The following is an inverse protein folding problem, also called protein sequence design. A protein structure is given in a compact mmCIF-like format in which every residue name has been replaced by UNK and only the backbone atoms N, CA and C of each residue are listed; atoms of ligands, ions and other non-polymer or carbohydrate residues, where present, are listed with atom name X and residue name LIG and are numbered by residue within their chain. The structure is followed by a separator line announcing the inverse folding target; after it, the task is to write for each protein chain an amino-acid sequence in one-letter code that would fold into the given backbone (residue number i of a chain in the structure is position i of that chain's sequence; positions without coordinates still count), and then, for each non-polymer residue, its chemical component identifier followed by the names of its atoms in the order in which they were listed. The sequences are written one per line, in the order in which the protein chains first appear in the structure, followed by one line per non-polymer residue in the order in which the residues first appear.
data_IF_589825381400
#
_entry.id   IF_589825381400
#
_cell.length_a   1.000
_cell.length_b   1.000
_cell.length_c   1.000
_cell.angle_alpha   90.00
_cell.angle_beta   90.00
_cell.angle_gamma   90.00
#
_symmetry.space_group_name_H-M   'P 1'
#
loop_
_entity.id
_entity.type
_entity.pdbx_description
1 polymer ?
#
# COMPACT_ATOMS: atom_id res chain seq x y z
N UNK A 1 7.84 60.60 60.76
CA UNK A 1 6.95 61.14 60.66
C UNK A 1 6.05 59.75 60.36
N UNK A 2 5.22 58.95 60.77
CA UNK A 2 4.06 58.09 60.50
C UNK A 2 4.95 56.90 59.62
N UNK A 3 5.24 55.74 60.81
CA UNK A 3 5.10 54.48 60.20
C UNK A 3 3.82 54.31 60.41
N UNK A 4 3.23 52.71 59.06
CA UNK A 4 1.76 52.83 59.75
C UNK A 4 2.31 51.27 60.05
N UNK A 5 1.73 50.51 60.73
CA UNK A 5 1.58 49.06 60.97
C UNK A 5 0.68 48.48 60.22
N UNK A 6 0.66 47.39 59.77
CA UNK A 6 -0.68 45.98 59.46
C UNK A 6 -0.25 44.78 59.74
N UNK A 7 -1.36 44.45 61.11
CA UNK A 7 -1.08 43.19 61.42
C UNK A 7 -2.18 42.48 60.80
N UNK A 8 -2.78 41.17 60.87
CA UNK A 8 -3.38 39.98 60.56
C UNK A 8 -4.30 39.96 59.60
N UNK A 9 -3.47 38.63 58.92
CA UNK A 9 -4.95 37.78 59.17
C UNK A 9 -3.75 36.08 58.45
N UNK A 10 -3.68 35.42 59.23
CA UNK A 10 -3.59 34.20 59.55
C UNK A 10 -5.04 33.39 59.33
N UNK A 11 -5.31 33.04 57.90
CA UNK A 11 -6.68 32.44 57.51
C UNK A 11 -5.67 30.73 56.94
N UNK A 12 -6.26 29.88 57.90
CA UNK A 12 -6.05 28.75 57.77
C UNK A 12 -7.08 28.21 57.63
N UNK A 13 -7.05 27.76 55.73
CA UNK A 13 -8.30 26.82 54.82
C UNK A 13 -7.39 25.47 54.83
N UNK A 14 -7.26 24.42 55.87
CA UNK A 14 -7.76 22.80 55.58
C UNK A 14 -9.08 22.92 55.39
N UNK A 15 -9.09 22.66 53.74
CA UNK A 15 -10.19 22.30 52.78
C UNK A 15 -9.55 20.69 52.42
N UNK A 16 -10.54 19.69 52.96
CA UNK A 16 -10.26 18.67 52.52
C UNK A 16 -11.00 18.50 50.89
N UNK A 17 -9.74 18.68 49.43
CA UNK A 17 -10.74 18.37 48.63
C UNK A 17 -9.80 17.15 48.09
N UNK A 18 -10.28 16.08 48.73
CA UNK A 18 -9.71 14.77 47.96
C UNK A 18 -10.82 14.44 46.61
N UNK A 19 -10.50 15.36 45.80
CA UNK A 19 -10.63 15.23 44.12
C UNK A 19 -10.56 13.55 43.66
N UNK A 20 -11.31 12.81 43.86
CA UNK A 20 -11.59 11.67 42.90
C UNK A 20 -11.02 11.61 42.25
N UNK A 21 -9.47 11.67 41.40
CA UNK A 21 -9.21 11.06 40.52
C UNK A 21 -9.75 9.30 40.35
N UNK A 22 -11.16 9.37 40.24
CA UNK A 22 -11.67 8.02 39.10
C UNK A 22 -10.99 8.49 38.15
N UNK A 23 -9.47 7.20 38.49
CA UNK A 23 -8.99 6.91 37.34
C UNK A 23 -9.58 6.08 36.54
N UNK A 24 -11.11 6.48 35.87
CA UNK A 24 -11.46 5.92 35.17
C UNK A 24 -10.67 5.06 34.23
N UNK A 25 -9.66 3.97 34.96
CA UNK A 25 -9.81 2.70 33.78
C UNK A 25 -10.17 2.69 33.03
N UNK A 26 -10.77 3.35 31.85
CA UNK A 26 -10.81 2.72 30.79
C UNK A 26 -9.88 1.99 30.21
N UNK A 27 -10.39 0.38 30.78
CA UNK A 27 -9.96 -0.58 30.24
C UNK A 27 -10.60 -0.35 28.64
N UNK A 28 -10.11 0.23 27.76
CA UNK A 28 -10.53 0.05 26.40
C UNK A 28 -9.68 -1.26 26.25
N UNK A 29 -10.83 -2.71 26.43
CA UNK A 29 -10.70 -3.32 25.79
C UNK A 29 -10.16 -3.51 24.14
N UNK A 30 -9.18 -3.24 24.11
CA UNK A 30 -8.99 -3.26 22.02
C UNK A 30 -9.28 -4.28 21.55
N UNK A 31 -10.70 -4.34 21.17
CA UNK A 31 -11.58 -5.15 19.93
C UNK A 31 -10.34 -5.64 18.95
N UNK A 32 -10.09 -6.83 19.07
CA UNK A 32 -9.35 -7.46 18.34
C UNK A 32 -9.32 -7.36 16.74
N UNK A 33 -8.44 -6.69 16.40
CA UNK A 33 -8.22 -6.19 15.22
C UNK A 33 -8.98 -7.42 14.14
N UNK A 34 -9.67 -7.28 13.92
CA UNK A 34 -10.18 -8.74 13.26
C UNK A 34 -10.50 -8.11 11.42
N UNK A 35 -10.08 -9.03 10.70
CA UNK A 35 -10.62 -8.63 9.72
C UNK A 35 -12.03 -8.80 9.11
N UNK A 36 -12.39 -9.62 9.51
CA UNK A 36 -13.89 -10.13 10.26
C UNK A 36 -14.77 -8.58 10.07
N UNK A 37 -13.88 -7.74 10.72
CA UNK A 37 -15.21 -6.84 11.48
C UNK A 37 -15.17 -6.14 9.95
N UNK A 38 -14.36 -5.58 9.42
CA UNK A 38 -14.79 -4.99 7.81
C UNK A 38 -14.98 -5.85 6.35
N UNK A 39 -15.54 -7.24 7.36
CA UNK A 39 -16.02 -8.28 5.92
C UNK A 39 -15.10 -8.70 5.22
N UNK A 40 -13.47 -8.44 5.27
CA UNK A 40 -12.83 -9.55 4.60
C UNK A 40 -12.26 -10.82 5.02
N UNK A 41 -11.79 -11.62 4.32
CA UNK A 41 -11.03 -12.78 4.82
C UNK A 41 -9.58 -12.64 4.91
N UNK A 42 -9.25 -13.69 5.70
CA UNK A 42 -7.45 -14.07 6.03
C UNK A 42 -7.00 -14.34 5.13
N UNK A 43 -6.11 -13.50 4.37
CA UNK A 43 -5.29 -14.18 3.37
C UNK A 43 -4.25 -15.37 3.96
N UNK A 44 -3.81 -16.31 3.33
CA UNK A 44 -3.40 -17.54 3.89
C UNK A 44 -2.15 -17.93 3.00
N UNK A 45 -2.42 -17.62 1.25
CA UNK A 45 -1.40 -18.10 0.51
C UNK A 45 0.23 -17.53 0.76
N UNK A 46 -0.02 -15.96 0.97
CA UNK A 46 0.67 -14.98 0.98
C UNK A 46 2.12 -14.84 2.30
N UNK A 47 1.32 -15.81 3.49
CA UNK A 47 1.67 -15.34 4.69
C UNK A 47 3.00 -15.63 5.09
N UNK A 48 3.96 -16.52 4.38
CA UNK A 48 5.37 -16.78 4.23
C UNK A 48 5.91 -15.43 3.89
N UNK A 49 5.78 -15.23 2.85
CA UNK A 49 6.19 -14.25 1.86
C UNK A 49 5.83 -12.78 3.06
N UNK A 50 5.11 -12.38 3.09
CA UNK A 50 4.66 -11.20 3.97
C UNK A 50 5.47 -11.38 5.23
N UNK A 51 5.18 -12.48 5.90
CA UNK A 51 6.25 -12.58 7.20
C UNK A 51 7.66 -12.33 6.96
N UNK A 52 8.19 -12.99 5.51
CA UNK A 52 9.45 -12.11 4.82
C UNK A 52 9.78 -10.92 4.79
N UNK A 53 8.85 -10.23 4.08
CA UNK A 53 9.17 -8.82 4.04
C UNK A 53 8.87 -8.06 5.23
N UNK A 54 7.66 -7.95 6.29
CA UNK A 54 7.78 -7.70 7.76
C UNK A 54 9.34 -7.83 8.13
N UNK A 55 9.90 -9.16 7.95
CA UNK A 55 11.26 -8.83 9.09
C UNK A 55 12.27 -8.33 8.18
N UNK A 56 12.17 -8.56 6.83
CA UNK A 56 13.04 -7.23 6.05
C UNK A 56 13.21 -5.64 6.64
N UNK A 57 11.90 -5.46 7.04
CA UNK A 57 11.75 -3.64 6.96
C UNK A 57 12.48 -4.01 8.35
N UNK A 58 11.45 -4.78 9.81
CA UNK A 58 12.12 -4.85 10.90
C UNK A 58 13.76 -4.46 11.29
N UNK A 59 14.29 -4.98 10.33
CA UNK A 59 16.16 -4.91 10.52
C UNK A 59 16.17 -3.59 9.77
N UNK A 60 15.89 -3.38 8.42
CA UNK A 60 15.87 -2.18 7.63
C UNK A 60 15.44 -1.18 8.75
N UNK A 61 14.67 -0.78 9.63
CA UNK A 61 14.15 0.38 10.43
C UNK A 61 14.50 0.40 11.72
N UNK A 62 15.87 -0.54 12.39
CA UNK A 62 16.08 -0.48 13.65
C UNK A 62 15.08 -0.25 14.78
N UNK A 63 15.56 0.53 15.71
CA UNK A 63 14.90 0.37 16.67
C UNK A 63 13.88 1.93 16.38
N UNK A 64 13.47 2.99 15.54
CA UNK A 64 12.83 3.63 14.98
C UNK A 64 11.28 2.93 14.91
N UNK A 65 10.88 1.68 14.11
CA UNK A 65 9.33 1.36 13.86
C UNK A 65 9.63 -0.39 13.96
N UNK A 66 8.94 -0.28 14.13
CA UNK A 66 8.90 -1.82 13.61
C UNK A 66 7.04 -2.78 13.09
N UNK A 67 7.49 -3.24 12.20
CA UNK A 67 5.97 -3.80 11.94
C UNK A 67 5.95 -5.56 12.65
N UNK A 68 4.67 -5.69 12.98
CA UNK A 68 4.40 -7.00 13.17
C UNK A 68 3.42 -7.56 12.88
N UNK A 69 4.01 -8.63 11.60
CA UNK A 69 2.50 -9.41 11.29
C UNK A 69 1.75 -10.49 11.95
N UNK A 70 -0.03 -10.05 12.02
CA UNK A 70 -0.47 -10.71 12.99
C UNK A 70 -1.32 -11.50 11.66
N UNK A 71 -2.27 -12.82 12.18
CA UNK A 71 -2.74 -13.42 11.19
C UNK A 71 -4.05 -13.32 12.09
N UNK A 72 -5.34 -12.99 11.33
CA UNK A 72 -6.28 -12.63 11.82
C UNK A 72 -7.12 -13.44 12.67
N UNK A 73 -6.25 -14.60 12.85
CA UNK A 73 -6.73 -15.73 14.34
C UNK A 73 -6.33 -14.83 15.74
N UNK A 74 -4.95 -14.17 15.29
CA UNK A 74 -4.30 -13.93 16.65
C UNK A 74 -5.06 -12.50 17.28
N UNK A 75 -4.60 -12.76 18.71
CA UNK A 75 -4.76 -11.72 19.20
C UNK A 75 -4.32 -10.63 19.29
N UNK A 76 -4.43 -8.99 19.15
CA UNK A 76 -3.74 -8.20 18.62
C UNK A 76 -2.66 -8.29 19.39
N UNK A 77 -1.33 -8.10 18.80
CA UNK A 77 -0.01 -8.42 19.25
C UNK A 77 -0.59 -7.19 21.13
N UNK A 78 0.43 -7.64 22.12
CA UNK A 78 0.44 -7.09 23.17
C UNK A 78 1.65 -5.48 22.90
N UNK A 79 0.93 -4.58 22.21
CA UNK A 79 1.98 -3.18 21.60
C UNK A 79 2.34 -2.15 22.94
N UNK A 80 1.84 -3.12 24.48
CA UNK A 80 2.57 -1.94 25.17
C UNK A 80 3.30 -1.96 25.82
N UNK A 81 4.46 -1.42 25.67
CA UNK A 81 5.70 -1.06 25.69
C UNK A 81 6.39 -1.38 24.84
N UNK A 82 6.10 -0.96 23.28
CA UNK A 82 6.52 -1.06 22.46
C UNK A 82 6.17 0.25 21.46
N UNK A 83 6.36 1.21 21.84
CA UNK A 83 6.49 2.47 20.78
C UNK A 83 6.55 2.51 19.52
N UNK A 84 6.22 2.55 18.75
CA UNK A 84 5.91 2.66 17.32
C UNK A 84 5.66 1.39 16.32
N UNK A 85 5.08 0.37 17.39
CA UNK A 85 4.97 -0.96 16.76
C UNK A 85 3.36 -1.21 15.78
N UNK A 86 3.37 -1.14 14.42
CA UNK A 86 2.50 -1.36 13.17
C UNK A 86 2.00 -2.45 13.14
N UNK A 87 0.67 -2.99 12.95
CA UNK A 87 0.59 -4.15 12.77
C UNK A 87 0.52 -4.41 11.33
N UNK A 88 0.31 -5.63 10.95
CA UNK A 88 0.29 -5.81 9.46
C UNK A 88 -0.61 -6.90 8.88
N UNK A 89 -1.79 -6.59 8.44
CA UNK A 89 -2.62 -7.89 8.22
C UNK A 89 -2.60 -8.34 7.02
N UNK A 90 -2.63 -9.37 6.83
CA UNK A 90 -2.40 -10.15 4.94
C UNK A 90 -4.09 -10.52 5.19
N UNK A 91 -4.72 -9.67 4.16
CA UNK A 91 -6.41 -10.09 3.76
C UNK A 91 -6.75 -10.27 2.47
N UNK A 92 -7.90 -11.09 1.73
CA UNK A 92 -8.06 -11.50 0.87
C UNK A 92 -9.90 -11.37 0.67
N UNK A 93 -10.17 -10.36 -0.48
CA UNK A 93 -11.26 -10.17 -0.30
C UNK A 93 -11.77 -9.40 -1.67
N UNK A 94 -12.54 -9.87 -2.05
CA UNK A 94 -13.63 -9.41 -3.19
C UNK A 94 -14.01 -7.96 -3.56
N UNK A 95 -14.30 -7.62 -2.15
CA UNK A 95 -14.81 -6.65 -1.56
C UNK A 95 -13.78 -5.34 -1.84
N UNK A 96 -12.27 -5.48 -1.55
CA UNK A 96 -11.36 -4.71 -1.67
C UNK A 96 -11.14 -4.14 -2.99
N UNK A 97 -10.98 -2.78 -3.38
CA UNK A 97 -10.32 -2.90 -5.30
C UNK A 97 -9.30 -3.33 -5.38
N UNK A 98 -9.51 -3.83 -6.86
CA UNK A 98 -8.30 -4.81 -7.17
C UNK A 98 -7.11 -4.33 -7.40
N UNK A 99 -6.69 -3.41 -7.36
CA UNK A 99 -5.98 -2.08 -7.66
C UNK A 99 -4.79 -1.65 -6.72
N UNK A 100 -5.50 -1.79 -5.47
CA UNK A 100 -4.35 -1.67 -4.16
C UNK A 100 -3.65 -3.17 -3.61
N UNK A 101 -2.75 -3.06 -4.00
CA UNK A 101 -1.58 -4.10 -3.32
C UNK A 101 -1.70 -4.07 -1.63
N UNK A 102 -1.22 -2.97 -0.78
CA UNK A 102 -1.41 -2.68 0.37
C UNK A 102 -2.02 -1.01 0.62
N UNK A 103 -2.18 -0.87 1.97
CA UNK A 103 -2.66 0.27 2.21
C UNK A 103 -2.75 0.75 4.22
N UNK A 104 -2.58 2.08 3.93
CA UNK A 104 -2.97 1.97 5.71
C UNK A 104 -4.40 2.14 6.10
N UNK A 105 -4.69 2.17 7.64
CA UNK A 105 -6.10 2.27 8.02
C UNK A 105 -6.10 3.68 7.95
N UNK A 106 -7.33 4.13 8.35
CA UNK A 106 -7.82 5.24 8.52
C UNK A 106 -7.39 6.14 9.58
N UNK A 107 -7.08 5.45 10.58
CA UNK A 107 -6.58 5.90 11.76
C UNK A 107 -4.89 5.70 12.28
N UNK A 108 -4.25 5.58 11.23
CA UNK A 108 -2.56 5.35 10.86
C UNK A 108 -2.27 4.14 12.02
N UNK A 109 -3.38 3.12 12.40
CA UNK A 109 -2.54 2.11 13.38
C UNK A 109 -2.74 0.62 12.87
N UNK A 110 -2.56 0.74 11.18
CA UNK A 110 -2.73 -0.46 10.86
C UNK A 110 -2.18 -0.70 9.04
N UNK A 111 -1.66 -1.53 9.07
CA UNK A 111 -0.85 -2.04 7.34
C UNK A 111 -1.81 -2.93 6.66
N UNK A 112 -2.86 -2.90 6.14
CA UNK A 112 -3.08 -4.14 5.19
C UNK A 112 -2.55 -4.41 3.89
N UNK A 113 -2.67 -5.90 3.61
CA UNK A 113 -1.77 -5.95 2.43
C UNK A 113 -3.11 -6.91 1.54
N UNK A 114 -3.43 -6.51 0.35
CA UNK A 114 -4.32 -7.60 0.00
C UNK A 114 -3.22 -8.80 -0.93
N UNK A 115 -3.67 -9.93 -0.42
CA UNK A 115 -3.22 -10.91 -1.32
C UNK A 115 -3.58 -10.90 -2.43
N UNK A 116 -5.05 -10.60 -3.22
CA UNK A 116 -5.15 -10.51 -4.47
C UNK A 116 -4.16 -9.74 -5.39
N UNK A 117 -4.28 -8.68 -4.87
CA UNK A 117 -3.53 -6.91 -5.51
C UNK A 117 -2.52 -7.42 -5.57
N UNK A 118 -1.19 -8.30 -4.59
CA UNK A 118 -0.21 -8.71 -4.45
C UNK A 118 0.11 -10.04 -5.59
N UNK A 119 -0.59 -10.71 -5.83
CA UNK A 119 -0.92 -11.85 -7.02
C UNK A 119 -0.52 -11.00 -8.37
N UNK A 120 -1.57 -10.35 -8.66
CA UNK A 120 -1.23 -10.11 -9.78
C UNK A 120 -0.67 -8.86 -10.10
N UNK A 121 -0.10 -8.07 -9.06
CA UNK A 121 1.40 -7.48 -9.30
C UNK A 121 2.53 -8.34 -10.02
N UNK A 122 2.52 -9.25 -9.39
CA UNK A 122 3.92 -10.73 -9.59
C UNK A 122 3.14 -11.09 -10.81
N UNK A 123 1.76 -11.62 -11.26
CA UNK A 123 1.96 -11.91 -12.28
C UNK A 123 1.60 -11.32 -13.85
N UNK A 124 1.48 -10.25 -13.67
CA UNK A 124 1.63 -9.25 -15.14
C UNK A 124 2.58 -9.46 -16.09
N UNK A 125 3.68 -9.64 -15.35
CA UNK A 125 4.68 -9.65 -16.38
C UNK A 125 5.04 -11.24 -16.26
N UNK A 126 5.20 -12.75 -15.82
CA UNK A 126 5.76 -13.43 -16.21
C UNK A 126 4.68 -14.63 -15.11
N UNK A 127 3.68 -15.10 -15.86
CA UNK A 127 2.85 -16.78 -15.28
C UNK A 127 4.03 -17.16 -14.33
N UNK A 128 5.02 -16.94 -14.84
CA UNK A 128 6.18 -18.33 -13.93
C UNK A 128 7.12 -17.16 -12.38
N UNK A 129 6.68 -15.71 -12.81
CA UNK A 129 7.31 -14.79 -11.61
C UNK A 129 6.79 -15.26 -10.44
N UNK A 130 7.79 -15.91 -9.43
CA UNK A 130 7.20 -15.96 -8.47
C UNK A 130 7.56 -14.52 -7.48
N UNK A 131 6.63 -13.97 -6.83
CA UNK A 131 6.35 -13.09 -5.53
C UNK A 131 7.65 -12.98 -4.93
N UNK A 132 8.15 -11.91 -4.85
CA UNK A 132 9.30 -11.55 -4.04
C UNK A 132 9.28 -10.69 -2.44
N UNK A 133 9.60 -11.12 -1.49
CA UNK A 133 9.01 -10.41 -0.74
C UNK A 133 10.24 -9.50 -0.40
N UNK A 134 11.16 -8.79 -1.35
CA UNK A 134 12.10 -7.15 -1.18
C UNK A 134 11.40 -6.32 -1.82
N UNK A 135 10.16 -6.87 -3.09
CA UNK A 135 9.27 -5.61 -3.32
C UNK A 135 8.32 -5.29 -2.67
N UNK A 136 7.58 -6.27 -1.65
CA UNK A 136 6.71 -6.14 -0.92
C UNK A 136 7.57 -5.48 0.74
N UNK A 137 8.42 -5.62 0.91
CA UNK A 137 9.20 -4.68 2.08
C UNK A 137 9.55 -3.38 1.38
N UNK A 138 9.72 -3.44 0.25
CA UNK A 138 9.72 -1.93 0.17
C UNK A 138 8.15 -1.25 -0.39
N UNK A 139 7.18 -1.97 -0.38
CA UNK A 139 5.85 -1.80 -0.31
C UNK A 139 5.32 -1.52 1.23
N UNK A 140 5.51 -1.98 2.09
CA UNK A 140 5.51 -2.01 3.43
C UNK A 140 6.10 -0.83 3.96
N UNK A 141 7.35 -0.25 3.64
CA UNK A 141 8.41 0.98 3.69
C UNK A 141 7.11 2.06 3.42
N UNK A 142 6.90 1.98 2.47
CA UNK A 142 6.41 2.99 1.22
C UNK A 142 4.87 3.45 2.51
N UNK A 143 4.02 2.77 3.18
CA UNK A 143 3.11 2.07 3.92
C UNK A 143 3.57 3.01 5.37
N UNK A 144 4.37 2.67 5.83
CA UNK A 144 4.81 2.73 7.29
C UNK A 144 5.48 4.17 7.12
N UNK A 145 5.88 4.88 5.44
CA UNK A 145 6.17 6.29 5.71
C UNK A 145 4.72 7.12 6.15
N UNK A 146 3.75 6.68 5.11
CA UNK A 146 2.39 7.57 5.52
C UNK A 146 2.37 7.69 7.04
N UNK A 147 2.27 6.57 7.91
CA UNK A 147 2.19 6.24 9.04
C UNK A 147 2.81 7.76 9.98
N UNK A 148 3.97 7.02 9.37
CA UNK A 148 5.12 8.38 10.05
C UNK A 148 5.03 9.61 9.96
N UNK A 149 4.52 9.96 8.44
CA UNK A 149 3.95 11.51 8.11
C UNK A 149 2.75 11.64 8.76
N UNK A 150 1.91 10.87 9.24
CA UNK A 150 0.52 11.32 9.50
C UNK A 150 -0.35 11.16 8.88
N UNK A 151 -0.23 10.78 7.03
CA UNK A 151 -1.00 10.68 6.29
C UNK A 151 -1.67 8.87 5.57
N UNK A 152 -3.06 9.38 5.69
CA UNK A 152 -3.97 8.25 4.98
C UNK A 152 -3.05 8.00 3.70
N UNK A 153 -2.65 6.73 3.50
CA UNK A 153 -2.17 6.07 2.35
C UNK A 153 -3.48 5.45 1.60
N UNK A 154 -4.62 5.84 1.78
CA UNK A 154 -5.99 5.60 0.85
C UNK A 154 -6.01 6.56 -0.11
N UNK A 155 -5.63 6.06 -1.24
CA UNK A 155 -5.95 6.75 -2.78
C UNK A 155 -7.78 7.51 -2.70
N UNK A 156 -7.82 8.60 -1.93
CA UNK A 156 -9.35 8.97 -2.62
C UNK A 156 -9.34 9.21 -3.82
N UNK A 157 -10.37 8.15 -4.19
CA UNK A 157 -10.88 7.27 -5.85
C UNK A 157 -10.63 8.90 -6.48
N UNK A 158 -9.99 8.88 -7.32
CA UNK A 158 -9.89 9.68 -8.35
C UNK A 158 -11.41 9.55 -9.30
N UNK A 159 -12.16 10.16 -9.40
CA UNK A 159 -12.96 10.13 -10.09
C UNK A 159 -13.08 10.15 -11.41
N UNK A 160 -12.97 9.10 -11.99
CA UNK A 160 -12.52 8.13 -13.23
C UNK A 160 -13.00 9.19 -14.20
N UNK A 161 -13.83 10.25 -14.13
CA UNK A 161 -14.46 11.35 -15.28
C UNK A 161 -13.44 12.61 -15.15
N UNK A 162 -12.65 13.05 -14.12
CA UNK A 162 -11.76 14.57 -14.06
C UNK A 162 -10.76 14.09 -15.70
N UNK A 163 -11.23 14.51 -17.10
CA UNK A 163 -10.76 14.60 -18.02
C UNK A 163 -9.21 15.50 -17.74
N UNK A 164 -8.96 16.08 -16.39
CA UNK A 164 -7.92 16.84 -16.65
C UNK A 164 -6.74 15.72 -16.43
N UNK A 165 -5.29 16.15 -17.04
CA UNK A 165 -4.71 15.87 -17.23
C UNK A 165 -3.41 15.45 -15.78
N UNK A 166 -3.09 14.22 -15.26
CA UNK A 166 -2.22 14.50 -14.13
C UNK A 166 -1.08 15.33 -13.81
N UNK A 167 -1.47 16.69 -14.02
CA UNK A 167 0.17 17.94 -14.71
C UNK A 167 0.05 18.34 -13.81
N UNK A 168 -1.10 18.48 -12.29
CA UNK A 168 -0.89 19.49 -11.38
C UNK A 168 -0.53 18.74 -10.35
N UNK A 169 0.59 19.47 -9.82
CA UNK A 169 0.91 18.96 -8.04
C UNK A 169 0.00 19.21 -7.31
N UNK A 170 -0.42 18.17 -6.48
CA UNK A 170 -1.79 18.16 -5.79
C UNK A 170 -0.95 17.42 -4.53
N UNK A 171 -1.85 17.69 -3.54
CA UNK A 171 -1.08 17.67 -1.95
C UNK A 171 -1.00 15.79 -1.74
N UNK A 172 -1.64 15.25 -2.44
CA UNK A 172 -1.76 13.53 -2.34
C UNK A 172 -0.56 13.28 -3.47
N UNK A 173 0.01 13.95 -4.23
CA UNK A 173 1.10 12.87 -4.84
C UNK A 173 2.45 13.68 -4.15
N UNK A 174 2.22 14.70 -3.27
CA UNK A 174 3.45 15.42 -2.30
C UNK A 174 3.70 14.29 -1.31
N UNK A 175 2.51 14.10 -0.82
CA UNK A 175 2.10 12.82 0.17
C UNK A 175 2.65 11.60 -0.30
N UNK A 176 2.30 10.82 -1.21
CA UNK A 176 3.08 10.17 -1.78
C UNK A 176 4.59 9.75 -2.10
N UNK A 177 4.88 11.53 -2.56
CA UNK A 177 6.59 11.34 -2.55
C UNK A 177 7.00 11.30 -1.23
N UNK A 178 6.77 11.96 -0.13
CA UNK A 178 7.24 11.55 0.95
C UNK A 178 7.32 10.32 1.72
N UNK A 179 6.42 9.87 1.26
CA UNK A 179 6.19 8.11 1.64
C UNK A 179 7.31 6.96 1.14
N UNK A 180 7.54 7.85 -0.20
CA UNK A 180 8.70 7.08 -1.29
C UNK A 180 9.89 7.64 -0.60
N UNK A 181 10.27 8.81 -0.19
CA UNK A 181 11.39 9.09 0.14
C UNK A 181 11.76 8.75 1.58
N UNK A 182 10.69 8.75 2.55
CA UNK A 182 10.97 7.85 3.90
C UNK A 182 11.39 6.21 3.35
N UNK A 183 10.38 6.04 2.76
CA UNK A 183 11.24 3.93 2.25
C UNK A 183 12.57 4.59 1.64
N UNK A 184 13.06 5.23 1.08
CA UNK A 184 14.34 5.11 0.21
C UNK A 184 15.30 6.06 1.09
N UNK A 185 15.33 6.91 2.51
CA UNK A 185 15.84 6.85 3.46
C UNK A 185 16.31 5.86 4.26
N UNK A 186 15.09 4.86 4.66
CA UNK A 186 15.67 3.53 5.39
C UNK A 186 16.81 2.52 4.15
N UNK A 187 16.21 2.20 3.15
CA UNK A 187 17.23 1.75 2.60
C UNK A 187 18.61 2.64 2.42
N UNK A 188 18.89 3.64 2.11
CA UNK A 188 20.17 4.19 1.81
C UNK A 188 20.82 4.27 3.37
N UNK A 189 20.15 4.63 4.70
CA UNK A 189 20.52 4.18 6.08
C UNK A 189 21.22 2.72 6.02
N UNK A 190 20.44 1.95 5.65
CA UNK A 190 20.69 0.27 5.67
C UNK A 190 22.30 -0.06 4.65
N UNK A 191 21.84 1.11 3.74
CA UNK A 191 23.46 0.52 2.57
C UNK A 191 24.89 1.01 3.46
N UNK A 192 24.68 2.40 4.05
CA UNK A 192 25.36 3.23 4.99
C UNK A 192 25.99 2.09 6.02
N UNK A 193 25.57 1.26 6.97
CA UNK A 193 25.83 0.55 8.49
C UNK A 193 26.50 -0.54 7.43
N UNK A 194 27.71 -0.45 7.29
CA UNK A 194 28.85 -1.78 7.15
C UNK A 194 28.96 -2.36 8.28
N UNK A 195 28.70 -1.98 9.38
CA UNK A 195 29.20 -2.58 10.47
C UNK A 195 28.13 -3.74 11.04
N UNK A 196 26.72 -3.19 10.71
CA UNK A 196 25.20 -4.16 10.85
C UNK A 196 24.92 -5.12 9.20
N UNK A 197 25.84 -6.15 9.42
CA UNK A 197 25.54 -6.70 8.36
C UNK A 197 24.28 -7.34 7.60
N UNK A 198 23.45 -7.30 8.90
CA UNK A 198 21.87 -8.32 8.77
C UNK A 198 20.91 -7.31 8.49
N UNK A 199 21.24 -5.51 8.77
CA UNK A 199 20.97 -4.59 8.20
C UNK A 199 20.93 -4.15 6.64
N UNK A 200 22.44 -3.97 6.46
CA UNK A 200 23.07 -3.96 5.34
C UNK A 200 22.31 -5.20 4.34
N UNK A 201 22.54 -5.96 4.51
CA UNK A 201 21.79 -6.89 3.69
C UNK A 201 20.27 -7.04 3.49
N UNK A 202 20.03 -6.51 4.39
CA UNK A 202 17.86 -6.31 4.30
C UNK A 202 17.84 -5.15 3.25
N UNK A 203 19.01 -3.87 3.44
CA UNK A 203 19.11 -3.09 2.39
C UNK A 203 19.23 -3.19 1.28
N UNK A 204 20.01 -4.19 0.80
CA UNK A 204 20.51 -4.95 -0.51
C UNK A 204 20.04 -5.10 -1.62
N UNK A 205 18.52 -5.92 -0.32
CA UNK A 205 17.67 -7.11 -1.19
C UNK A 205 16.49 -6.08 -1.10
N UNK A 206 16.30 -5.24 -0.48
CA UNK A 206 15.14 -4.18 -0.85
C UNK A 206 15.54 -3.35 -1.76
N UNK A 207 16.90 -2.81 -1.94
CA UNK A 207 17.05 -2.06 -3.20
C UNK A 207 17.22 -2.74 -4.58
N UNK A 208 17.19 -3.98 -4.59
CA UNK A 208 17.00 -4.98 -5.64
C UNK A 208 15.55 -5.10 -5.88
N UNK A 209 14.48 -4.98 -4.84
CA UNK A 209 13.25 -4.98 -5.16
C UNK A 209 13.00 -3.77 -5.66
N UNK A 210 13.42 -2.79 -5.24
CA UNK A 210 12.90 -1.70 -5.85
C UNK A 210 13.73 -1.31 -7.38
N UNK A 211 14.83 -2.39 -7.86
CA UNK A 211 14.76 -1.79 -9.15
C UNK A 211 14.26 -2.77 -10.11
N UNK A 212 14.01 -3.99 -9.28
CA UNK A 212 12.77 -5.20 -10.16
C UNK A 212 11.61 -4.48 -10.64
N UNK A 213 10.93 -3.76 -9.47
CA UNK A 213 9.39 -2.57 -9.19
C UNK A 213 9.64 -1.74 -10.45
N UNK A 214 11.00 -1.13 -10.32
CA UNK A 214 11.52 0.19 -11.59
C UNK A 214 11.29 -0.26 -13.37
N UNK A 215 11.87 -1.28 -13.25
CA UNK A 215 11.85 -2.26 -14.22
C UNK A 215 10.69 -2.38 -15.03
N UNK A 216 10.05 -3.10 -13.83
CA UNK A 216 8.46 -3.48 -14.34
C UNK A 216 7.52 -2.64 -14.73
N UNK A 217 7.84 -1.31 -13.94
CA UNK A 217 6.81 -0.31 -14.21
C UNK A 217 6.82 0.66 -15.42
N UNK A 218 8.17 0.60 -15.49
CA UNK A 218 9.18 0.97 -16.95
C UNK A 218 8.86 0.28 -18.32
N UNK A 219 8.70 -1.37 -18.09
CA UNK A 219 8.08 -2.14 -18.96
C UNK A 219 6.34 -2.17 -19.64
N UNK A 220 5.52 -2.11 -18.36
CA UNK A 220 4.64 -1.83 -18.69
C UNK A 220 4.10 -0.86 -19.06
N UNK A 221 4.50 0.23 -18.50
CA UNK A 221 4.58 2.06 -19.66
C UNK A 221 5.13 1.63 -21.02
N UNK A 222 5.98 1.10 -21.20
CA UNK A 222 6.93 1.45 -22.58
C UNK A 222 5.29 -0.13 -23.64
N UNK A 223 5.22 -1.09 -23.05
CA UNK A 223 4.36 -2.00 -23.96
C UNK A 223 3.27 -0.91 -24.13
N UNK A 224 2.72 -0.82 -23.23
CA UNK A 224 1.46 0.12 -23.01
C UNK A 224 1.41 1.44 -24.14
N UNK A 225 2.85 1.81 -24.47
CA UNK A 225 2.96 3.08 -25.21
C UNK A 225 3.27 2.54 -26.58
N UNK A 226 3.82 1.20 -26.71
CA UNK A 226 4.06 0.49 -28.08
C UNK A 226 3.33 0.83 -29.32
N UNK A 227 4.10 1.76 -29.98
CA UNK A 227 2.66 2.15 -31.28
C UNK A 227 2.05 4.11 -30.90
N UNK A 228 1.91 3.96 -29.76
CA UNK A 228 0.99 5.05 -29.68
C UNK A 228 2.37 6.36 -29.54
N UNK A 229 1.82 7.17 -31.27
CA UNK A 229 2.50 8.58 -31.23
C UNK A 229 2.33 9.85 -30.46
N UNK A 230 0.98 9.56 -29.30
CA UNK A 230 0.63 10.83 -28.90
C UNK A 230 1.87 10.29 -27.77
N UNK A 231 1.97 11.43 -26.67
CA UNK A 231 2.75 11.51 -25.65
C UNK A 231 2.23 11.76 -24.30
N UNK A 232 1.04 10.73 -24.45
CA UNK A 232 0.23 10.35 -23.14
C UNK A 232 1.62 9.57 -22.27
N UNK A 233 1.76 10.67 -21.24
CA UNK A 233 2.50 10.45 -20.44
C UNK A 233 2.09 9.16 -19.40
N UNK A 234 3.05 8.72 -18.81
CA UNK A 234 2.76 7.65 -17.54
C UNK A 234 1.40 7.44 -16.95
N UNK A 235 0.54 7.22 -17.37
CA UNK A 235 -0.46 6.99 -17.12
C UNK A 235 -0.75 5.70 -16.26
N UNK A 236 -0.38 5.46 -15.58
CA UNK A 236 -0.10 4.80 -14.18
C UNK A 236 -1.80 4.19 -14.42
N UNK A 237 -2.44 3.08 -15.81
CA UNK A 237 -3.24 2.75 -15.65
C UNK A 237 -3.31 1.24 -14.68
N UNK A 238 -3.06 1.26 -13.39
CA UNK A 238 -3.06 -0.47 -12.58
C UNK A 238 -2.08 -0.15 -11.43
N UNK A 239 -1.44 0.91 -11.22
CA UNK A 239 -1.03 1.13 -9.90
C UNK A 239 -1.69 1.87 -9.08
N UNK A 240 -1.62 1.39 -7.97
CA UNK A 240 -2.59 1.98 -6.80
C UNK A 240 -2.52 4.07 -6.26
N UNK A 241 -1.19 4.34 -7.03
CA UNK A 241 -1.11 5.52 -6.69
C UNK A 241 -0.27 6.63 -8.20
N UNK A 242 -0.13 7.89 -8.07
CA UNK A 242 0.07 8.05 -9.94
C UNK A 242 1.50 8.25 -9.74
N UNK A 243 1.89 8.43 -11.01
CA UNK A 243 3.37 8.53 -11.48
C UNK A 243 3.93 7.74 -10.80
N UNK A 244 4.01 6.51 -10.37
CA UNK A 244 4.77 5.41 -10.05
C UNK A 244 5.77 5.14 -10.71
N UNK A 245 6.06 5.33 -12.21
CA UNK A 245 7.44 4.36 -13.20
C UNK A 245 8.36 6.15 -12.55
N UNK A 246 7.82 7.22 -12.49
CA UNK A 246 8.53 8.45 -12.34
C UNK A 246 8.91 8.92 -10.88
N UNK A 247 7.86 7.98 -10.11
CA UNK A 247 8.42 8.47 -8.51
C UNK A 247 9.37 6.90 -7.79
N UNK A 248 9.63 6.25 -8.82
CA UNK A 248 10.64 5.04 -8.42
C UNK A 248 11.96 5.49 -8.94
N UNK A 249 12.35 6.29 -10.34
CA UNK A 249 12.87 6.98 -10.56
C UNK A 249 13.93 8.05 -9.48
N UNK A 250 12.96 8.52 -8.97
CA UNK A 250 13.46 9.49 -7.93
C UNK A 250 13.80 8.76 -6.97
N UNK A 251 13.26 7.45 -6.32
CA UNK A 251 13.61 6.91 -5.06
C UNK A 251 15.03 5.76 -5.55
N UNK A 252 15.18 5.71 -7.03
CA UNK A 252 16.65 4.75 -7.41
C UNK A 252 17.45 6.32 -7.48
N UNK A 253 17.20 7.17 -8.04
CA UNK A 253 18.36 8.49 -7.86
C UNK A 253 18.78 9.03 -6.26
N UNK A 254 17.85 8.93 -5.59
CA UNK A 254 18.02 9.39 -4.35
C UNK A 254 18.90 8.04 -2.77
N UNK A 255 18.58 6.69 -3.56
CA UNK A 255 18.99 5.78 -2.78
C UNK A 255 20.48 5.95 -3.48
N UNK A 256 20.84 6.42 -4.28
CA UNK A 256 22.22 6.31 -5.22
C UNK A 256 23.16 6.97 -5.23
N UNK A 257 22.50 8.65 -4.76
CA UNK A 257 22.96 9.87 -4.84
C UNK A 257 23.73 10.02 -3.23
N UNK A 258 25.04 10.56 -3.65
CA UNK A 258 25.91 11.33 -2.74
C UNK A 258 25.31 12.71 -2.60
N UNK A 259 24.66 12.67 -1.14
CA UNK A 259 24.34 14.05 -1.14
C UNK A 259 23.31 14.06 0.59
N UNK A 260 23.25 15.10 1.50
CA UNK A 260 22.42 15.33 2.49
C UNK A 260 21.03 14.55 1.79
N UNK A 261 19.79 14.24 2.48
CA UNK A 261 18.62 13.78 2.61
C UNK A 261 17.73 14.65 2.26
N UNK A 262 17.70 16.06 2.66
CA UNK A 262 17.06 17.67 2.08
C UNK A 262 17.60 17.60 0.66
N UNK A 263 18.90 17.84 0.47
CA UNK A 263 18.95 17.80 -1.01
C UNK A 263 18.96 17.46 -2.08
N UNK A 264 18.78 15.94 -1.80
CA UNK A 264 18.17 14.91 -2.41
C UNK A 264 16.37 15.23 -2.50
N UNK A 265 15.68 15.46 -1.16
CA UNK A 265 14.25 15.22 -1.97
C UNK A 265 13.86 16.65 -2.65
N UNK A 266 14.76 17.87 -2.52
CA UNK A 266 14.82 19.15 -3.07
C UNK A 266 14.66 18.90 -4.54
N UNK A 267 16.03 17.99 -4.89
CA UNK A 267 16.28 17.83 -6.44
C UNK A 267 15.22 17.03 -6.97
N UNK A 268 14.62 15.75 -5.95
CA UNK A 268 13.60 15.44 -6.36
C UNK A 268 12.31 16.08 -6.89
N UNK A 269 12.29 16.80 -6.28
CA UNK A 269 10.92 17.70 -6.52
C UNK A 269 10.76 18.79 -7.23
N UNK A 270 12.13 19.55 -7.57
CA UNK A 270 12.05 19.67 -9.28
C UNK A 270 12.24 19.30 -10.07
N UNK A 271 12.58 17.86 -10.13
CA UNK A 271 12.67 17.24 -11.63
C UNK A 271 11.27 16.62 -11.12
N UNK A 272 10.58 16.73 -10.46
CA UNK A 272 8.74 16.16 -10.84
C UNK A 272 8.46 17.22 -11.27
N UNK A 273 8.79 19.02 -10.35
CA UNK A 273 8.17 19.82 -11.38
C UNK A 273 8.37 20.29 -12.66
N UNK A 274 9.73 20.35 -13.31
CA UNK A 274 10.63 20.05 -14.55
C UNK A 274 9.64 19.22 -15.56
N UNK A 275 9.16 17.98 -15.03
CA UNK A 275 8.67 17.02 -15.44
C UNK A 275 7.11 17.44 -16.03
N UNK A 276 6.69 17.92 -14.91
CA UNK A 276 5.36 18.28 -15.34
C UNK A 276 5.09 19.77 -15.82
N UNK A 277 6.13 20.52 -16.12
CA UNK A 277 6.30 21.64 -16.60
C UNK A 277 6.27 21.55 -18.01
N UNK A 278 7.34 21.16 -18.52
CA UNK A 278 7.69 20.34 -19.81
C UNK A 278 6.58 19.81 -20.93
N UNK A 279 5.44 18.89 -19.63
CA UNK A 279 4.48 18.57 -20.31
C UNK A 279 3.40 19.85 -20.47
N UNK A 280 3.11 20.64 -20.08
CA UNK A 280 2.08 21.49 -20.52
C UNK A 280 2.36 22.80 -21.52
N UNK A 281 3.56 22.51 -21.82
CA UNK A 281 3.53 23.30 -22.64
C UNK A 281 3.49 22.28 -24.20
N UNK A 282 3.52 21.34 -24.06
CA UNK A 282 2.64 20.75 -25.56
C UNK A 282 1.56 20.42 -25.43
N UNK A 283 0.73 21.61 -25.60
CA UNK A 283 -0.79 21.95 -26.28
C UNK A 283 -1.44 20.98 -26.85
N UNK A 284 -2.06 19.93 -25.85
CA UNK A 284 -3.06 18.64 -26.54
C UNK A 284 -4.10 19.07 -26.99
N UNK A 285 -4.51 18.71 -28.11
CA UNK A 285 -6.11 18.74 -28.53
C UNK A 285 -6.86 17.85 -28.40
N UNK A 286 -7.38 17.14 -27.99
CA UNK A 286 -8.41 16.22 -28.19
C UNK A 286 -8.89 15.64 -29.32
N UNK A 287 -8.26 14.56 -29.84
CA UNK A 287 -9.38 13.85 -30.91
C UNK A 287 -10.60 13.82 -29.81
N UNK A 288 -11.90 14.35 -30.53
CA UNK A 288 -13.10 13.93 -29.58
C UNK A 288 -12.90 12.42 -30.10
N UNK A 289 -12.71 11.77 -29.20
CA UNK A 289 -13.16 10.10 -29.17
C UNK A 289 -15.28 10.52 -29.64
N UNK A 290 -15.52 10.21 -30.50
CA UNK A 290 -16.82 10.05 -30.80
C UNK A 290 -17.72 9.05 -30.10
N UNK A 291 -18.76 9.90 -29.67
CA UNK A 291 -19.71 8.64 -28.75
C UNK A 291 -20.32 7.65 -29.31
N UNK A 292 -20.21 6.96 -30.78
CA UNK A 292 -20.42 6.05 -31.43
C UNK A 292 -19.34 5.01 -31.42
N UNK A 293 -18.31 4.87 -31.11
CA UNK A 293 -17.21 3.37 -30.59
C UNK A 293 -18.03 2.90 -29.58
N UNK A 294 -18.22 3.57 -28.50
CA UNK A 294 -19.17 2.64 -27.30
C UNK A 294 -19.96 1.69 -27.92
N UNK A 295 -20.99 1.99 -28.64
CA UNK A 295 -21.98 0.85 -28.96
C UNK A 295 -21.13 -0.47 -29.76
N UNK A 296 -20.25 -0.47 -30.22
CA UNK A 296 -19.12 -1.22 -31.10
C UNK A 296 -18.23 -2.45 -29.73
N UNK A 297 -18.81 -2.16 -28.87
CA UNK A 297 -17.82 -2.98 -27.62
C UNK A 297 -18.96 -3.57 -26.88
N UNK A 298 -19.85 -3.49 -26.54
CA UNK A 298 -20.89 -4.19 -26.04
C UNK A 298 -21.81 -5.21 -26.48
N UNK A 299 -21.58 -5.49 -28.14
CA UNK A 299 -21.67 -6.70 -28.78
C UNK A 299 -21.60 -7.95 -28.28
N UNK A 300 -20.66 -8.29 -27.42
CA UNK A 300 -20.50 -9.75 -26.24
C UNK A 300 -21.88 -9.87 -26.33
N UNK A 301 -23.04 -10.26 -27.21
CA UNK A 301 -24.31 -11.26 -26.76
C UNK A 301 -23.78 -12.48 -26.09
N UNK A 302 -24.49 -12.97 -25.08
CA UNK A 302 -24.08 -14.08 -24.48
C UNK A 302 -25.44 -14.47 -25.26
N UNK A 303 -25.34 -15.56 -26.65
CA UNK A 303 -26.23 -16.10 -26.85
C UNK A 303 -26.61 -17.63 -25.70
N UNK A 304 -27.94 -16.91 -25.16
CA UNK A 304 -28.98 -17.70 -24.41
C UNK A 304 -29.41 -19.02 -25.36
N UNK A 305 -28.38 -19.84 -25.51
CA UNK A 305 -28.95 -21.06 -26.69
C UNK A 305 -30.04 -22.31 -25.63
N UNK A 306 -31.06 -22.68 -25.56
CA UNK A 306 -31.53 -23.49 -24.53
C UNK A 306 -31.36 -24.91 -25.27
N UNK A 307 -30.55 -25.05 -25.57
CA UNK A 307 -30.37 -27.26 -25.84
C UNK A 307 -30.58 -27.84 -24.66
N UNK A 308 -31.37 -28.72 -25.02
CA UNK A 308 -31.83 -29.63 -23.92
C UNK A 308 -30.96 -30.74 -24.19
N UNK A 309 -30.40 -31.06 -22.45
CA UNK A 309 -30.08 -32.08 -22.51
C UNK A 309 -30.47 -33.50 -22.37
N UNK A 310 -31.13 -34.54 -23.12
CA UNK A 310 -31.84 -35.51 -23.29
C UNK A 310 -30.93 -36.64 -21.98
N UNK A 311 -32.10 -37.28 -20.90
CA UNK A 311 -31.67 -38.05 -19.95
C UNK A 311 -32.04 -39.38 -20.63
N UNK A 312 -30.50 -40.20 -20.72
CA UNK A 312 -30.14 -41.42 -20.70
C UNK A 312 -30.57 -42.18 -19.86
N UNK A 313 -32.45 -42.90 -19.62
CA UNK A 313 -32.85 -43.34 -18.60
C UNK A 313 -31.88 -44.87 -18.93
N UNK A 314 -31.33 -45.85 -17.90
CA UNK A 314 -30.74 -47.17 -17.99
C UNK A 314 -32.31 -47.33 -17.47
N UNK A 315 -32.75 -48.38 -18.04
CA UNK A 315 -33.74 -49.28 -18.24
C UNK A 315 -33.09 -50.76 -18.50
N UNK A 316 -33.55 -51.43 -17.00
CA UNK A 316 -33.20 -52.58 -17.03
C UNK A 316 -33.56 -53.24 -17.75
N UNK A 317 -33.03 -54.38 -18.50
CA UNK A 317 -33.74 -55.37 -19.52
C UNK A 317 -33.17 -56.81 -19.14
N UNK A 318 -33.69 -57.65 -18.43
CA UNK A 318 -33.61 -58.79 -17.82
C UNK A 318 -34.23 -60.05 -18.53
N UNK A 319 -33.63 -61.17 -19.57
CA UNK A 319 -34.07 -61.79 -19.89
C UNK A 319 -32.93 -62.55 -20.45
N UNK A 320 -32.96 -63.96 -20.11
CA UNK A 320 -32.78 -65.53 -20.24
C UNK A 320 -31.20 -65.67 -21.11
N UNK A 321 -30.14 -66.62 -20.38
CA UNK A 321 -30.99 -68.26 -20.78
C UNK A 321 -29.53 -68.53 -20.34
N UNK A 322 -30.19 -69.83 -19.41
CA UNK A 322 -29.41 -70.75 -19.10
C UNK A 322 -29.74 -72.14 -19.35
N UNK A 323 -28.57 -72.93 -20.14
CA UNK A 323 -28.08 -74.19 -20.29
C UNK A 323 -26.47 -74.21 -20.28
N UNK A 324 -25.83 -75.29 -19.56
CA UNK A 324 -25.47 -76.58 -19.31
C UNK A 324 -25.14 -76.85 -21.16
N UNK A 325 -24.02 -77.03 -20.86
CA UNK A 325 -22.95 -78.60 -20.71
C UNK A 325 -21.52 -78.17 -20.08
#
# INVERSE_FOLDING_TARGET
MKSAGMNCCVIRFFGWLVCFLIVAGCDSQSEPLRAQHFGWRDGRRLTKLTAEAVDQVNRLSGDTWKLNYVDSSGSRPDTTGMPNTVPVLLVNGRSLKMDEVAFVSSDHSLIVVHEFGLEQMFRADNADSEPDSSSLAFILLHELGHISNGDAGVCEVFSVGSAEPNRTSTMQKERELQADLFAAEQIRIGLSQTSDLDRNMAAMMVDSGVSLLSTQATAAGTMARFGDLSRQGFWDLGYSHPNFEYRMKIVRNYIGSAGTSEELANQARQELEEFEQSRAGEGFRFPLWSKDDDANRSGLIYSKDKGSFGNPRNSEDASRETKIE
#
